data_IF_572220679214
#
_entry.id   IF_572220679214
#
_cell.length_a   1.000
_cell.length_b   1.000
_cell.length_c   1.000
_cell.angle_alpha   90.00
_cell.angle_beta   90.00
_cell.angle_gamma   90.00
#
_symmetry.space_group_name_H-M   'P 1'
#
loop_
_entity.id
_entity.type
_entity.pdbx_description
1 polymer ?
#
# COMPACT_ATOMS: atom_id res chain seq x y z
N UNK A 1 32.97 -19.34 21.99
CA UNK A 1 34.41 -18.67 20.86
C UNK A 1 33.64 -18.96 19.18
N UNK A 2 32.81 -17.44 19.02
CA UNK A 2 32.53 -17.46 17.60
C UNK A 2 34.15 -17.84 16.78
N UNK A 3 34.03 -18.51 16.14
CA UNK A 3 35.03 -18.74 15.41
C UNK A 3 34.87 -17.72 13.79
N UNK A 4 36.14 -17.17 13.56
CA UNK A 4 35.81 -16.33 12.12
C UNK A 4 37.06 -16.71 11.33
N UNK A 5 36.82 -16.45 10.03
CA UNK A 5 37.72 -16.17 8.91
C UNK A 5 37.68 -15.18 8.39
N UNK A 6 39.08 -15.01 7.48
CA UNK A 6 39.55 -14.26 7.13
C UNK A 6 38.92 -13.64 5.49
N UNK A 7 38.81 -12.74 5.79
CA UNK A 7 38.07 -12.31 4.23
C UNK A 7 39.03 -10.99 3.48
N UNK A 8 39.02 -10.93 2.26
CA UNK A 8 39.83 -9.52 2.12
C UNK A 8 38.18 -9.05 1.07
N UNK A 9 39.08 -7.37 1.06
CA UNK A 9 38.51 -6.59 -0.20
C UNK A 9 39.42 -5.40 -0.48
N UNK A 10 39.48 -4.51 -1.21
CA UNK A 10 40.20 -3.06 -1.94
C UNK A 10 41.06 -2.35 -0.56
N UNK A 11 40.16 -2.28 0.57
CA UNK A 11 40.97 -1.77 1.65
C UNK A 11 41.39 -3.26 2.52
N UNK A 12 41.84 -4.20 2.22
CA UNK A 12 42.84 -5.32 3.11
C UNK A 12 41.79 -6.27 3.71
N UNK A 13 42.27 -6.72 4.70
CA UNK A 13 41.95 -8.26 5.44
C UNK A 13 41.04 -7.55 6.73
N UNK A 14 39.55 -8.70 6.26
CA UNK A 14 38.25 -8.15 7.11
C UNK A 14 38.06 -9.58 8.25
N UNK A 15 37.82 -9.48 9.25
CA UNK A 15 37.40 -10.80 10.15
C UNK A 15 36.13 -10.81 9.68
N UNK A 16 35.06 -12.06 9.52
CA UNK A 16 34.23 -12.14 9.31
C UNK A 16 33.76 -13.46 10.07
N UNK A 17 32.67 -13.84 10.52
CA UNK A 17 31.60 -14.38 11.21
C UNK A 17 32.09 -15.99 10.36
N UNK A 18 32.55 -16.92 11.00
CA UNK A 18 32.88 -17.94 9.78
C UNK A 18 31.79 -18.73 10.22
N UNK A 19 30.44 -18.91 9.82
CA UNK A 19 29.29 -19.37 9.86
C UNK A 19 28.63 -18.46 8.61
N UNK A 20 28.91 -17.58 8.44
CA UNK A 20 27.74 -16.04 7.66
C UNK A 20 28.81 -16.94 6.09
N UNK A 21 27.41 -16.53 5.15
CA UNK A 21 27.83 -16.40 4.29
C UNK A 21 28.29 -15.13 3.34
N UNK A 22 27.59 -13.73 4.02
CA UNK A 22 28.66 -12.28 3.77
C UNK A 22 29.55 -12.43 4.26
N UNK A 23 30.53 -11.57 3.12
CA UNK A 23 32.29 -11.34 3.31
C UNK A 23 32.35 -9.98 3.85
N UNK A 24 33.73 -9.39 3.35
CA UNK A 24 34.50 -8.40 3.69
C UNK A 24 33.43 -7.19 3.59
N UNK A 25 33.14 -6.49 2.39
CA UNK A 25 32.41 -5.27 2.62
C UNK A 25 31.29 -5.07 3.83
N UNK A 26 30.08 -6.45 3.64
CA UNK A 26 28.86 -6.62 4.05
C UNK A 26 29.44 -6.10 5.49
N UNK A 27 30.39 -6.90 6.24
CA UNK A 27 31.25 -7.05 7.23
C UNK A 27 31.85 -5.23 7.73
N UNK A 28 31.90 -4.71 6.93
CA UNK A 28 32.82 -3.20 7.25
C UNK A 28 31.51 -2.62 6.62
N UNK A 29 29.85 -2.73 6.48
CA UNK A 29 29.04 -2.23 6.75
C UNK A 29 28.26 -2.17 7.87
N UNK A 30 28.31 -3.60 8.69
CA UNK A 30 27.87 -4.24 10.04
C UNK A 30 29.01 -2.66 10.79
N UNK A 31 30.01 -2.63 10.70
CA UNK A 31 31.03 -2.23 11.74
C UNK A 31 30.38 -0.38 11.88
N UNK A 32 30.54 0.08 10.45
CA UNK A 32 30.42 1.40 10.40
C UNK A 32 29.04 1.72 9.96
N UNK A 33 27.64 1.06 10.02
CA UNK A 33 26.23 1.84 9.88
C UNK A 33 25.55 1.00 10.79
N UNK A 34 25.80 0.32 12.03
CA UNK A 34 24.91 -0.46 13.00
C UNK A 34 24.13 0.77 13.55
N UNK A 35 23.38 1.31 12.76
CA UNK A 35 22.33 2.46 13.20
C UNK A 35 20.90 2.23 13.69
N UNK A 36 20.14 2.42 14.05
CA UNK A 36 18.91 1.70 14.77
C UNK A 36 18.52 0.49 14.70
N UNK A 37 17.61 -0.13 14.21
CA UNK A 37 17.14 -1.30 14.22
C UNK A 37 16.36 -1.79 12.72
N UNK A 38 16.24 -1.01 11.90
CA UNK A 38 15.67 -0.74 10.71
C UNK A 38 16.81 -1.71 9.53
N UNK A 39 15.85 -2.87 9.30
CA UNK A 39 16.84 -3.83 7.91
C UNK A 39 16.29 -3.27 6.68
N UNK A 40 16.83 -3.81 5.79
CA UNK A 40 17.10 -3.41 4.04
C UNK A 40 15.64 -4.90 3.92
N UNK A 41 14.21 -4.33 3.46
CA UNK A 41 13.39 -4.77 3.20
C UNK A 41 13.46 -6.36 2.61
N UNK A 42 12.73 -6.79 3.16
CA UNK A 42 12.63 -8.60 2.22
C UNK A 42 12.18 -8.63 1.06
N UNK A 43 11.73 -7.59 0.76
CA UNK A 43 11.44 -7.30 -0.68
C UNK A 43 12.67 -7.57 -1.94
N UNK A 44 13.67 -6.59 -1.12
CA UNK A 44 14.70 -6.12 -1.56
C UNK A 44 15.59 -7.59 -2.23
N UNK A 45 15.63 -8.35 -1.16
CA UNK A 45 16.02 -9.33 -0.84
C UNK A 45 16.04 -10.10 -2.43
N UNK A 46 14.72 -10.45 -2.17
CA UNK A 46 13.86 -11.46 -3.51
C UNK A 46 14.31 -10.86 -4.62
N UNK A 47 13.76 -9.25 -4.84
CA UNK A 47 13.99 -8.59 -6.26
C UNK A 47 15.57 -8.60 -6.33
N UNK A 48 16.69 -8.69 -5.94
CA UNK A 48 18.09 -8.38 -6.13
C UNK A 48 18.21 -10.05 -6.22
N UNK A 49 17.71 -11.10 -6.03
CA UNK A 49 17.80 -12.78 -6.62
C UNK A 49 16.96 -12.59 -7.89
N UNK A 50 16.55 -12.41 -8.18
CA UNK A 50 15.43 -11.93 -9.26
C UNK A 50 16.43 -11.25 -10.37
N UNK A 51 16.96 -10.21 -9.71
CA UNK A 51 17.62 -9.38 -11.10
C UNK A 51 19.01 -10.30 -11.20
N UNK A 52 19.85 -10.61 -9.77
CA UNK A 52 21.03 -11.25 -10.46
C UNK A 52 20.94 -12.73 -11.27
N UNK A 53 20.27 -13.57 -10.93
CA UNK A 53 19.50 -14.40 -11.84
C UNK A 53 19.36 -14.03 -13.25
N UNK A 54 18.90 -13.05 -13.28
CA UNK A 54 18.17 -12.28 -15.07
C UNK A 54 19.33 -12.24 -15.49
N UNK A 55 20.40 -11.49 -14.50
CA UNK A 55 21.42 -10.61 -15.55
C UNK A 55 22.77 -11.98 -15.44
N UNK A 56 22.74 -13.11 -14.67
CA UNK A 56 23.36 -14.11 -15.14
C UNK A 56 22.78 -14.99 -16.34
N UNK A 57 21.33 -15.28 -16.70
CA UNK A 57 21.11 -15.70 -17.56
C UNK A 57 21.30 -14.65 -18.94
N UNK A 58 21.41 -13.63 -18.85
CA UNK A 58 21.67 -13.03 -20.24
C UNK A 58 23.47 -12.24 -20.13
N UNK A 59 23.74 -12.38 -19.49
CA UNK A 59 25.49 -12.97 -19.64
C UNK A 59 25.95 -14.12 -20.21
N UNK A 60 25.57 -15.21 -20.09
CA UNK A 60 25.61 -16.60 -20.29
C UNK A 60 24.62 -16.84 -21.37
N UNK A 61 24.03 -16.13 -21.74
CA UNK A 61 23.19 -16.58 -23.46
C UNK A 61 24.10 -15.32 -23.92
N UNK A 62 25.03 -14.10 -23.96
CA UNK A 62 25.52 -13.64 -24.92
C UNK A 62 27.30 -13.84 -24.63
N UNK A 63 27.51 -15.47 -23.98
CA UNK A 63 28.94 -16.30 -23.63
C UNK A 63 29.73 -15.42 -23.29
N UNK A 64 29.34 -14.79 -22.13
CA UNK A 64 30.17 -13.80 -20.94
C UNK A 64 30.71 -14.48 -19.78
N UNK A 65 29.55 -15.25 -19.59
CA UNK A 65 29.78 -16.17 -18.17
C UNK A 65 29.51 -17.74 -18.98
N UNK A 66 30.13 -18.72 -18.32
CA UNK A 66 30.61 -19.75 -18.57
C UNK A 66 29.47 -20.69 -18.23
N UNK A 67 29.05 -22.04 -18.85
CA UNK A 67 27.86 -23.01 -18.38
C UNK A 67 28.10 -23.22 -16.43
N UNK A 68 29.11 -23.65 -15.47
CA UNK A 68 29.36 -24.36 -14.06
C UNK A 68 28.82 -22.99 -13.97
N UNK A 69 29.55 -21.70 -14.27
CA UNK A 69 29.48 -20.42 -13.22
C UNK A 69 27.83 -20.00 -13.14
N UNK A 70 27.56 -20.15 -14.12
CA UNK A 70 25.96 -19.42 -14.66
C UNK A 70 25.09 -20.70 -13.47
N UNK A 71 25.29 -22.11 -13.64
CA UNK A 71 24.37 -22.71 -12.96
C UNK A 71 24.23 -22.73 -11.73
N UNK A 72 25.42 -22.45 -11.31
CA UNK A 72 25.90 -22.08 -9.78
C UNK A 72 25.52 -21.15 -8.68
N UNK A 73 25.03 -19.50 -9.93
CA UNK A 73 24.41 -18.78 -9.52
C UNK A 73 23.16 -18.64 -9.48
N UNK A 74 22.76 -19.50 -10.81
CA UNK A 74 21.23 -19.69 -10.76
C UNK A 74 20.76 -20.39 -9.95
N UNK A 75 21.18 -21.63 -9.61
CA UNK A 75 20.78 -22.15 -8.17
C UNK A 75 20.95 -21.70 -6.75
N UNK A 76 21.93 -20.83 -6.64
CA UNK A 76 21.77 -19.98 -5.22
C UNK A 76 20.83 -18.60 -5.48
N UNK A 77 20.45 -18.63 -6.37
CA UNK A 77 19.31 -17.31 -6.63
C UNK A 77 17.96 -17.90 -6.16
N UNK A 78 17.36 -18.98 -6.57
CA UNK A 78 16.59 -20.19 -6.63
C UNK A 78 16.61 -20.02 -5.36
N UNK A 79 17.28 -20.67 -4.25
CA UNK A 79 17.79 -21.06 -2.86
C UNK A 79 16.64 -19.47 -2.02
N UNK A 80 17.30 -18.73 -2.29
CA UNK A 80 17.16 -17.56 -1.87
C UNK A 80 15.36 -16.70 -2.08
N UNK A 81 15.05 -17.20 -3.81
CA UNK A 81 13.69 -16.98 -3.68
C UNK A 81 12.76 -18.22 -2.75
N UNK A 82 13.15 -19.07 -3.14
CA UNK A 82 12.58 -20.53 -2.07
C UNK A 82 12.42 -19.71 -0.30
N UNK A 83 13.10 -18.51 -0.07
CA UNK A 83 13.02 -18.31 1.67
C UNK A 83 14.56 -18.65 2.01
N UNK A 84 15.57 -19.58 1.92
CA UNK A 84 16.67 -19.91 2.22
C UNK A 84 17.50 -18.38 2.23
N UNK A 85 18.52 -18.72 3.49
CA UNK A 85 19.64 -17.67 3.54
C UNK A 85 19.37 -16.27 3.74
N UNK A 86 17.96 -16.05 4.35
CA UNK A 86 17.61 -14.29 4.56
C UNK A 86 18.02 -13.98 5.27
N UNK A 87 18.54 -15.01 6.88
CA UNK A 87 19.37 -14.14 7.74
C UNK A 87 21.10 -13.81 7.28
N UNK A 88 21.32 -13.84 5.92
CA UNK A 88 22.38 -13.66 5.33
C UNK A 88 22.58 -12.14 5.17
N UNK A 89 21.79 -11.76 4.76
CA UNK A 89 21.24 -10.11 4.51
C UNK A 89 20.82 -9.13 6.09
N UNK A 90 22.00 -9.04 6.68
CA UNK A 90 21.85 -7.83 8.24
C UNK A 90 21.96 -7.11 8.01
N UNK A 91 21.74 -6.47 6.91
CA UNK A 91 22.64 -4.54 6.49
C UNK A 91 21.03 -3.74 7.16
N UNK A 92 21.33 -2.71 7.32
CA UNK A 92 20.40 -1.63 8.41
C UNK A 92 20.10 -0.81 6.75
N UNK A 93 19.17 0.01 7.00
CA UNK A 93 18.62 0.91 5.93
C UNK A 93 19.10 2.17 6.09
N UNK A 94 19.74 2.72 7.40
CA UNK A 94 21.18 3.55 7.08
C UNK A 94 22.37 3.40 7.04
N UNK A 95 22.49 2.96 5.66
CA UNK A 95 24.00 2.56 4.87
C UNK A 95 24.06 3.89 3.59
N UNK A 96 25.43 3.71 3.16
CA UNK A 96 25.14 4.34 1.90
C UNK A 96 24.09 4.95 1.04
N UNK A 97 24.14 5.86 0.91
CA UNK A 97 22.50 6.60 -0.15
C UNK A 97 22.14 5.60 -1.22
N UNK A 98 23.20 5.54 -2.22
CA UNK A 98 23.57 4.48 -3.50
C UNK A 98 23.13 2.73 -3.17
N UNK A 99 22.99 2.20 -2.27
CA UNK A 99 22.73 1.20 -2.17
C UNK A 99 23.85 0.04 -2.22
N UNK A 100 25.06 0.73 -2.41
CA UNK A 100 26.25 -0.03 -2.96
C UNK A 100 26.78 -1.56 -1.68
N UNK A 101 26.40 -1.14 -0.74
CA UNK A 101 26.68 -2.18 0.53
C UNK A 101 25.77 -3.43 0.29
N UNK A 102 24.56 -3.33 0.06
CA UNK A 102 23.26 -4.51 -0.06
C UNK A 102 23.84 -4.64 -1.33
N UNK A 103 23.98 -4.24 -2.75
CA UNK A 103 24.21 -4.97 -3.93
C UNK A 103 25.69 -6.23 -3.45
N UNK A 104 26.74 -5.64 -2.65
CA UNK A 104 28.04 -6.52 -2.07
C UNK A 104 27.15 -7.22 -1.52
N UNK A 105 26.61 -7.11 -0.42
CA UNK A 105 25.84 -8.42 0.57
C UNK A 105 25.20 -9.77 -0.51
N UNK A 106 24.86 -9.16 -1.45
CA UNK A 106 24.00 -10.21 -2.14
C UNK A 106 25.05 -10.34 -2.99
N UNK A 107 26.37 -10.20 -3.57
CA UNK A 107 27.01 -10.70 -4.08
C UNK A 107 27.73 -11.45 -3.68
N UNK A 108 28.23 -10.89 -2.48
CA UNK A 108 28.87 -12.06 -1.67
C UNK A 108 28.48 -13.30 -1.04
N UNK A 109 26.93 -13.32 -1.07
CA UNK A 109 26.59 -13.96 -0.38
C UNK A 109 26.35 -15.00 -1.12
N UNK A 110 25.69 -14.90 -2.73
CA UNK A 110 26.38 -15.74 -3.48
C UNK A 110 27.08 -15.98 -3.32
N UNK A 111 28.08 -15.37 -3.94
CA UNK A 111 29.61 -16.27 -4.29
C UNK A 111 30.02 -17.40 -3.09
N UNK A 112 29.94 -16.98 -2.07
CA UNK A 112 29.66 -17.81 -1.01
C UNK A 112 29.36 -18.99 -0.57
N UNK A 113 28.07 -19.02 -0.81
CA UNK A 113 26.78 -20.12 -1.40
C UNK A 113 27.43 -20.64 -2.43
N UNK A 114 28.27 -20.36 -3.64
CA UNK A 114 28.79 -21.23 -4.49
C UNK A 114 30.26 -21.80 -4.55
N UNK A 115 30.66 -21.20 -3.38
CA UNK A 115 31.60 -21.94 -3.04
C UNK A 115 31.66 -22.84 -1.80
N UNK A 116 30.75 -22.95 -1.01
CA UNK A 116 29.76 -24.10 -0.29
C UNK A 116 29.69 -25.15 -1.32
N UNK A 117 28.77 -25.13 -2.47
CA UNK A 117 28.36 -25.92 -3.55
C UNK A 117 29.56 -26.45 -4.24
N UNK A 118 30.32 -25.91 -4.31
CA UNK A 118 31.85 -26.24 -4.98
C UNK A 118 32.78 -26.97 -4.12
N UNK A 119 32.72 -26.83 -3.05
CA UNK A 119 33.50 -27.87 -1.91
C UNK A 119 34.61 -26.74 -1.74
N UNK A 120 34.72 -25.37 -2.25
CA UNK A 120 35.85 -24.72 -1.58
C UNK A 120 35.88 -23.87 -0.45
N UNK A 121 36.86 -23.13 0.18
CA UNK A 121 36.78 -22.37 1.43
C UNK A 121 35.81 -21.34 0.56
N UNK A 122 35.00 -20.61 1.93
CA UNK A 122 34.34 -19.41 2.24
C UNK A 122 35.45 -18.17 1.95
N UNK A 123 35.47 -16.87 1.23
CA UNK A 123 35.74 -16.28 0.90
C UNK A 123 37.04 -16.50 -0.21
N UNK A 124 37.19 -17.61 -0.58
CA UNK A 124 38.10 -17.63 -1.54
C UNK A 124 37.69 -17.48 -3.04
N UNK A 125 36.65 -16.64 -3.35
CA UNK A 125 35.82 -16.32 -4.73
C UNK A 125 36.12 -17.27 -5.67
N UNK A 126 36.22 -18.35 -5.35
CA UNK A 126 35.64 -19.72 -6.44
C UNK A 126 35.20 -20.69 -5.89
N UNK A 127 34.65 -21.07 -7.45
CA UNK A 127 34.86 -20.81 -8.80
C UNK A 127 34.04 -19.52 -9.37
N UNK A 128 32.98 -19.03 -8.10
CA UNK A 128 32.37 -17.75 -8.81
C UNK A 128 32.92 -16.22 -7.74
N UNK A 129 33.15 -15.59 -8.54
CA UNK A 129 33.63 -14.35 -7.89
C UNK A 129 32.48 -13.26 -7.55
N UNK A 130 32.56 -12.42 -6.57
CA UNK A 130 31.48 -11.48 -6.39
C UNK A 130 31.15 -10.28 -7.56
N UNK A 131 32.08 -9.89 -7.81
CA UNK A 131 32.91 -8.57 -8.73
C UNK A 131 32.33 -8.97 -10.24
N UNK A 132 33.39 -10.05 -10.48
CA UNK A 132 33.40 -10.20 -11.75
C UNK A 132 32.66 -11.45 -13.05
N UNK A 133 31.74 -12.46 -11.58
CA UNK A 133 30.71 -13.26 -11.84
C UNK A 133 29.22 -12.83 -11.64
N UNK A 134 29.59 -12.59 -10.32
CA UNK A 134 27.71 -12.07 -9.83
C UNK A 134 27.42 -10.72 -10.14
N UNK A 135 28.39 -9.62 -10.37
CA UNK A 135 28.02 -8.22 -10.84
C UNK A 135 28.40 -7.83 -12.29
N UNK A 136 28.62 -9.13 -12.85
CA UNK A 136 29.45 -8.83 -14.32
C UNK A 136 28.19 -7.93 -15.15
N UNK A 137 28.70 -6.91 -15.89
CA UNK A 137 27.79 -5.81 -17.05
C UNK A 137 26.70 -5.03 -16.05
N UNK A 138 26.68 -4.86 -14.32
CA UNK A 138 26.36 -4.26 -13.29
C UNK A 138 27.33 -3.87 -12.98
N UNK A 139 26.54 -2.00 -12.41
CA UNK A 139 27.12 -1.26 -11.60
C UNK A 139 25.97 -1.33 -9.97
N UNK A 140 26.46 -1.28 -9.09
CA UNK A 140 25.27 -0.87 -7.99
C UNK A 140 24.31 0.57 -8.03
N UNK A 141 25.11 1.45 -9.32
CA UNK A 141 24.09 2.46 -9.49
C UNK A 141 23.25 2.20 -10.11
N UNK A 142 23.04 1.25 -11.11
CA UNK A 142 21.70 0.81 -11.85
C UNK A 142 20.66 -0.40 -11.45
N UNK A 143 21.92 -1.37 -10.25
CA UNK A 143 21.32 -2.37 -9.83
C UNK A 143 20.36 -2.20 -8.75
N UNK A 144 20.90 -1.46 -7.82
CA UNK A 144 19.79 -1.25 -6.61
C UNK A 144 18.43 -0.16 -6.65
N UNK A 145 18.74 0.85 -8.00
CA UNK A 145 17.48 1.29 -8.32
C UNK A 145 16.64 -0.01 -9.26
N UNK A 146 17.13 -0.71 -10.08
CA UNK A 146 16.17 -1.72 -11.02
C UNK A 146 15.29 -2.66 -9.57
N UNK A 147 16.45 -3.03 -8.57
CA UNK A 147 15.42 -3.89 -7.33
C UNK A 147 14.74 -3.21 -6.68
N UNK A 148 14.69 -2.02 -6.78
CA UNK A 148 13.63 -1.15 -5.64
C UNK A 148 12.66 -1.14 -6.67
N UNK A 149 12.73 -0.89 -8.10
CA UNK A 149 11.19 -0.99 -8.93
C UNK A 149 10.91 -2.27 -8.67
N UNK A 150 11.82 -3.36 -8.86
CA UNK A 150 11.56 -4.73 -8.71
C UNK A 150 10.31 -5.02 -7.59
N UNK A 151 11.06 -5.00 -6.43
CA UNK A 151 10.36 -4.90 -5.14
C UNK A 151 9.45 -4.00 -5.17
N UNK A 152 9.19 -3.14 -5.46
CA UNK A 152 7.15 -1.94 -5.06
C UNK A 152 6.76 -2.79 -6.24
N UNK A 153 7.16 -2.65 -7.45
CA UNK A 153 6.28 -3.43 -8.49
C UNK A 153 5.28 -5.08 -7.87
N UNK A 154 6.02 -6.17 -7.65
CA UNK A 154 5.91 -7.22 -7.43
C UNK A 154 5.07 -7.02 -5.71
N UNK A 155 5.19 -5.88 -4.81
CA UNK A 155 4.83 -5.92 -3.66
C UNK A 155 3.04 -5.45 -3.84
N UNK A 156 3.01 -4.81 -5.04
CA UNK A 156 1.73 -3.93 -5.42
C UNK A 156 0.84 -4.91 -5.94
N UNK A 157 1.41 -5.32 -6.66
CA UNK A 157 1.28 -6.65 -7.44
C UNK A 157 0.00 -7.34 -6.75
N UNK A 158 0.84 -8.21 -6.75
CA UNK A 158 0.62 -9.73 -5.34
C UNK A 158 0.57 -9.45 -4.57
N UNK A 159 0.60 -8.32 -3.57
CA UNK A 159 -0.34 -8.16 -2.14
C UNK A 159 -1.05 -7.38 -1.62
N UNK A 160 -0.95 -5.90 -2.43
CA UNK A 160 -1.46 -4.49 -2.24
C UNK A 160 -3.11 -4.64 -2.76
N UNK A 161 -2.94 -4.79 -4.34
CA UNK A 161 -4.10 -5.26 -5.17
C UNK A 161 -4.90 -6.05 -4.89
N UNK A 162 -4.48 -7.04 -4.43
CA UNK A 162 -5.32 -8.56 -4.28
C UNK A 162 -6.30 -7.84 -2.65
N UNK A 163 -5.64 -7.34 -2.03
CA UNK A 163 -5.85 -6.77 -0.64
C UNK A 163 -6.95 -5.80 -0.41
N UNK A 164 -6.97 -4.84 -1.32
CA UNK A 164 -7.71 -3.76 -1.36
C UNK A 164 -8.80 -4.14 -2.57
N UNK A 165 -8.26 -5.00 -3.63
CA UNK A 165 -9.85 -5.40 -4.37
C UNK A 165 -10.46 -5.96 -3.64
N UNK A 166 -10.21 -6.87 -2.53
CA UNK A 166 -10.87 -7.93 -1.84
C UNK A 166 -11.53 -7.00 -0.53
N UNK A 167 -11.50 -5.96 -0.01
CA UNK A 167 -11.70 -4.98 0.64
C UNK A 167 -13.27 -4.60 -0.29
N UNK A 168 -12.73 -3.48 -1.11
CA UNK A 168 -13.59 -3.26 -2.30
C UNK A 168 -14.81 -3.80 -2.52
N UNK A 169 -14.20 -5.02 -2.49
CA UNK A 169 -15.62 -6.21 -2.94
C UNK A 169 -16.33 -6.66 -2.27
N UNK A 170 -15.63 -6.59 -0.62
CA UNK A 170 -16.83 -6.88 0.43
C UNK A 170 -17.67 -5.66 0.81
N UNK A 171 -17.19 -4.41 0.46
CA UNK A 171 -17.77 -2.76 0.67
C UNK A 171 -19.24 -2.92 -0.62
N UNK A 172 -18.61 -3.11 -1.55
CA UNK A 172 -20.05 -3.49 -2.78
C UNK A 172 -20.80 -4.53 -2.71
N UNK A 173 -20.16 -5.17 -2.09
CA UNK A 173 -21.86 -6.46 -1.68
C UNK A 173 -22.45 -6.35 -0.55
N UNK A 174 -22.23 -5.31 0.61
CA UNK A 174 -22.89 -4.58 1.19
C UNK A 174 -23.46 -3.38 0.75
N UNK A 175 -23.02 -2.86 0.19
CA UNK A 175 -23.61 -1.63 -0.99
C UNK A 175 -24.95 -2.22 -1.59
N UNK A 176 -24.36 -3.15 -1.99
CA UNK A 176 -26.00 -3.65 -2.82
C UNK A 176 -26.79 -4.70 -1.77
N UNK A 177 -26.31 -5.04 -0.39
CA UNK A 177 -27.41 -5.56 0.32
C UNK A 177 -28.28 -4.70 1.02
N UNK A 178 -27.65 -3.40 1.15
CA UNK A 178 -28.59 -2.47 2.21
C UNK A 178 -29.15 -1.33 1.11
N UNK A 179 -29.45 -1.44 -0.39
CA UNK A 179 -29.40 -0.56 -1.06
C UNK A 179 -31.31 0.02 -1.55
N UNK A 180 -31.88 -1.20 -0.54
CA UNK A 180 -33.36 -0.47 0.02
C UNK A 180 -33.48 0.34 1.43
N UNK A 181 -32.00 0.05 2.28
CA UNK A 181 -32.50 0.61 3.65
C UNK A 181 -32.03 1.94 3.46
N UNK A 182 -33.29 2.85 4.06
CA UNK A 182 -33.75 4.10 3.68
C UNK A 182 -32.88 4.61 4.86
N UNK A 183 -31.92 5.67 5.00
CA UNK A 183 -31.42 6.72 6.53
C UNK A 183 -31.15 8.01 6.33
N UNK A 184 -31.17 9.11 6.92
CA UNK A 184 -31.01 10.41 7.22
C UNK A 184 -29.57 10.58 6.51
N UNK A 185 -29.33 11.30 5.95
CA UNK A 185 -28.00 11.89 5.34
C UNK A 185 -27.54 12.73 6.31
N UNK A 186 -25.81 12.92 6.12
CA UNK A 186 -25.56 13.94 6.70
C UNK A 186 -24.46 15.08 6.51
N UNK A 187 -24.27 16.02 6.40
CA UNK A 187 -23.76 17.13 6.02
C UNK A 187 -23.16 18.21 7.24
N UNK A 188 -22.23 18.28 7.27
CA UNK A 188 -21.40 18.79 8.16
C UNK A 188 -21.65 18.40 9.60
N UNK A 189 -21.82 17.15 9.83
CA UNK A 189 -22.28 16.64 11.01
C UNK A 189 -23.79 17.32 11.72
N UNK A 190 -24.54 17.36 10.19
CA UNK A 190 -25.79 17.80 10.90
C UNK A 190 -26.90 17.10 9.96
N UNK A 191 -28.66 16.56 10.55
CA UNK A 191 -29.16 15.98 10.00
C UNK A 191 -29.48 16.41 8.24
N UNK A 192 -29.42 15.98 7.57
CA UNK A 192 -29.93 16.00 5.91
C UNK A 192 -30.93 15.36 5.09
N UNK A 193 -30.88 15.40 3.78
CA UNK A 193 -32.24 14.77 3.21
C UNK A 193 -31.68 13.20 3.24
N UNK A 194 -32.57 12.19 2.90
CA UNK A 194 -32.37 10.60 2.77
C UNK A 194 -31.50 10.23 1.36
N UNK A 195 -30.81 9.07 2.08
CA UNK A 195 -30.37 8.58 0.95
C UNK A 195 -30.41 7.10 1.72
N UNK A 196 -29.92 5.74 0.95
CA UNK A 196 -30.04 4.64 1.37
C UNK A 196 -28.50 4.68 2.05
N UNK A 197 -28.34 3.30 3.02
CA UNK A 197 -27.24 3.09 3.60
C UNK A 197 -26.09 2.31 2.48
N UNK A 198 -27.15 1.53 1.50
CA UNK A 198 -26.29 1.02 -0.12
C UNK A 198 -25.65 2.26 -0.42
N UNK A 199 -26.59 3.64 -1.21
CA UNK A 199 -25.88 4.45 -1.39
C UNK A 199 -24.66 5.27 -0.66
N UNK A 200 -24.54 5.38 0.85
CA UNK A 200 -23.42 5.63 0.87
C UNK A 200 -21.99 4.84 1.32
N UNK A 201 -22.35 3.41 1.49
CA UNK A 201 -21.08 2.57 1.06
C UNK A 201 -20.93 2.44 -0.55
N UNK A 202 -21.49 2.48 -1.34
CA UNK A 202 -21.43 2.23 -2.79
C UNK A 202 -20.39 3.31 -3.08
N UNK A 203 -20.28 4.63 -2.15
CA UNK A 203 -19.35 5.90 -2.28
C UNK A 203 -17.84 5.53 -1.88
N UNK A 204 -18.00 4.51 -0.58
CA UNK A 204 -16.41 3.67 -0.10
C UNK A 204 -15.92 2.88 -0.81
N UNK A 205 -16.99 2.19 -1.53
CA UNK A 205 -16.30 1.07 -2.97
C UNK A 205 -16.33 1.66 -3.97
N UNK A 206 -17.03 3.29 -4.16
CA UNK A 206 -15.87 3.91 -5.91
C UNK A 206 -14.78 4.79 -5.44
N UNK A 207 -14.59 4.95 -4.20
CA UNK A 207 -13.22 5.69 -3.73
C UNK A 207 -12.30 4.81 -4.51
N UNK A 208 -11.84 3.02 -3.36
CA UNK A 208 -11.10 2.05 -3.73
C UNK A 208 -11.35 1.86 -5.08
N UNK A 209 -12.06 1.68 -5.89
CA UNK A 209 -12.05 1.15 -7.24
C UNK A 209 -11.17 2.53 -8.22
N UNK A 210 -11.85 3.83 -7.76
CA UNK A 210 -10.94 4.87 -8.43
C UNK A 210 -8.99 4.68 -7.98
N UNK A 211 -9.21 4.35 -6.54
CA UNK A 211 -7.75 4.03 -6.10
C UNK A 211 -6.67 2.93 -6.50
N UNK A 212 -7.39 2.01 -7.13
CA UNK A 212 -6.76 0.66 -7.73
C UNK A 212 -6.32 1.14 -9.45
N UNK A 213 -7.23 1.65 -10.39
CA UNK A 213 -7.39 2.78 -11.32
C UNK A 213 -5.73 3.19 -11.24
N UNK A 214 -5.53 4.43 -9.94
CA UNK A 214 -4.48 5.11 -9.66
C UNK A 214 -2.90 4.32 -9.68
N UNK A 215 -3.59 3.12 -8.82
CA UNK A 215 -2.30 2.32 -8.46
C UNK A 215 -1.81 1.81 -9.67
N UNK A 216 -2.69 1.42 -10.80
CA UNK A 216 -2.25 0.71 -11.88
C UNK A 216 -1.59 1.53 -13.10
N UNK A 217 -2.26 3.06 -13.29
CA UNK A 217 -1.59 3.60 -14.18
C UNK A 217 -0.18 4.18 -13.12
N UNK A 218 0.16 4.77 -12.15
CA UNK A 218 1.43 4.76 -11.22
C UNK A 218 2.54 3.70 -11.73
N UNK A 219 2.44 2.24 -11.43
CA UNK A 219 2.98 1.22 -12.01
C UNK A 219 3.68 1.34 -13.28
N UNK A 220 2.93 2.45 -14.05
CA UNK A 220 3.46 2.23 -15.99
C UNK A 220 5.30 2.14 -15.89
N UNK A 221 5.16 3.95 -14.61
CA UNK A 221 6.96 4.32 -14.57
C UNK A 221 7.40 3.10 -13.76
N UNK A 222 6.92 2.39 -12.90
CA UNK A 222 7.72 1.65 -12.07
C UNK A 222 8.24 0.42 -13.04
N UNK A 223 7.61 -0.08 -14.24
CA UNK A 223 8.11 -1.12 -14.98
C UNK A 223 9.71 -0.61 -16.11
N UNK A 224 9.83 0.40 -15.27
CA UNK A 224 10.99 0.98 -16.61
C UNK A 224 12.27 0.98 -15.30
N UNK A 225 13.43 0.17 -15.92
CA UNK A 225 14.33 -0.83 -15.33
C UNK A 225 15.39 0.22 -15.75
N UNK A 226 16.43 0.78 -14.55
CA UNK A 226 17.87 1.26 -14.98
C UNK A 226 19.04 0.22 -15.04
N UNK A 227 18.25 -1.36 -15.37
CA UNK A 227 19.58 -1.75 -15.27
C UNK A 227 20.57 -2.32 -16.57
N UNK A 228 21.66 -2.20 -16.73
CA UNK A 228 21.97 -1.75 -17.79
C UNK A 228 22.63 -0.61 -18.36
N UNK A 229 22.82 0.83 -17.62
CA UNK A 229 22.93 2.01 -17.67
C UNK A 229 24.53 2.04 -16.44
N UNK A 230 24.69 0.34 -15.86
CA UNK A 230 25.66 0.66 -15.12
C UNK A 230 26.49 1.93 -14.34
N UNK A 231 27.79 2.69 -14.19
CA UNK A 231 28.02 3.38 -13.27
C UNK A 231 27.39 4.89 -13.29
N UNK A 232 26.83 5.38 -14.38
CA UNK A 232 26.34 6.73 -15.17
C UNK A 232 25.46 6.66 -15.63
N UNK A 233 24.97 5.69 -16.35
CA UNK A 233 23.66 5.46 -17.73
C UNK A 233 24.41 5.01 -18.68
N UNK A 234 25.72 4.97 -19.13
CA UNK A 234 25.87 5.05 -20.26
C UNK A 234 26.11 3.32 -20.56
N UNK A 235 26.16 2.43 -19.96
CA UNK A 235 26.33 1.23 -19.88
C UNK A 235 27.44 0.59 -20.28
N UNK A 236 28.65 1.08 -19.46
CA UNK A 236 30.26 1.09 -20.07
C UNK A 236 30.47 -0.65 -19.40
N UNK A 237 31.07 -1.46 -19.84
CA UNK A 237 31.57 -2.22 -19.35
C UNK A 237 29.85 -3.31 -19.69
N UNK A 238 28.91 -3.18 -20.44
CA UNK A 238 27.93 -4.15 -20.31
C UNK A 238 27.63 -4.48 -22.05
N UNK A 239 27.66 -5.26 -22.23
CA UNK A 239 27.61 -5.59 -24.19
C UNK A 239 26.04 -5.00 -24.83
N UNK A 240 26.07 -4.41 -25.67
CA UNK A 240 24.78 -4.45 -26.14
C UNK A 240 23.73 -5.40 -26.33
N UNK A 241 22.58 -4.49 -26.39
CA UNK A 241 21.82 -5.49 -25.70
C UNK A 241 21.39 -6.24 -24.44
N UNK A 242 22.53 -6.27 -23.43
CA UNK A 242 22.43 -6.90 -22.34
C UNK A 242 21.11 -5.84 -21.46
N UNK A 243 20.58 -4.82 -21.71
CA UNK A 243 19.59 -3.87 -21.11
C UNK A 243 18.20 -4.60 -20.94
N UNK A 244 18.25 -4.90 -22.45
CA UNK A 244 17.21 -5.40 -23.09
C UNK A 244 16.69 -6.81 -22.64
N UNK A 245 17.57 -7.26 -22.56
CA UNK A 245 17.62 -8.94 -22.52
C UNK A 245 17.61 -9.13 -20.85
N UNK A 246 18.38 -8.49 -20.09
CA UNK A 246 18.32 -8.92 -18.84
C UNK A 246 16.65 -8.20 -18.31
N UNK A 247 15.93 -7.05 -18.97
CA UNK A 247 15.00 -6.41 -18.57
C UNK A 247 13.48 -7.77 -19.02
N UNK A 248 13.97 -8.19 -20.40
CA UNK A 248 12.84 -9.36 -20.45
C UNK A 248 13.02 -10.78 -19.14
N UNK A 249 14.18 -11.20 -19.08
CA UNK A 249 13.95 -11.65 -18.71
C UNK A 249 13.67 -11.64 -16.73
N UNK A 250 13.63 -10.07 -16.29
CA UNK A 250 12.99 -10.03 -15.16
C UNK A 250 11.67 -9.98 -15.33
N UNK A 251 10.95 -9.81 -16.52
CA UNK A 251 9.70 -9.75 -17.28
C UNK A 251 9.00 -11.30 -16.92
N UNK A 252 9.87 -12.04 -17.05
CA UNK A 252 9.65 -13.65 -17.54
C UNK A 252 9.63 -13.68 -15.92
N UNK A 253 10.64 -13.75 -15.11
CA UNK A 253 10.42 -14.04 -14.15
C UNK A 253 9.54 -14.34 -13.17
N UNK A 254 8.88 -12.83 -13.14
CA UNK A 254 7.87 -12.26 -12.52
C UNK A 254 6.08 -12.01 -12.52
N UNK A 255 6.35 -12.40 -13.80
CA UNK A 255 5.30 -12.15 -15.04
C UNK A 255 4.68 -10.84 -15.24
N UNK A 256 5.31 -9.90 -15.01
CA UNK A 256 5.12 -8.72 -14.93
C UNK A 256 5.90 -7.96 -16.15
N UNK A 257 5.44 -6.99 -16.81
CA UNK A 257 5.57 -5.98 -17.87
C UNK A 257 7.05 -5.31 -17.60
N UNK A 258 8.15 -5.78 -16.98
CA UNK A 258 9.46 -5.27 -17.02
C UNK A 258 10.02 -4.73 -18.70
N UNK A 259 10.49 -3.39 -18.20
CA UNK A 259 11.31 -3.01 -19.78
C UNK A 259 12.31 -2.39 -19.38
N UNK A 260 13.18 -1.92 -20.45
CA UNK A 260 14.85 -1.14 -20.60
C UNK A 260 14.38 0.12 -20.02
N UNK A 261 14.68 1.27 -19.34
CA UNK A 261 14.03 2.43 -19.34
C UNK A 261 14.56 3.17 -20.41
N UNK A 262 13.61 4.40 -21.54
CA UNK A 262 14.50 4.52 -22.91
C UNK A 262 15.45 5.68 -22.46
N UNK A 263 15.65 6.24 -21.04
CA UNK A 263 16.83 6.99 -20.91
C UNK A 263 17.06 6.52 -19.35
N UNK A 264 18.39 6.13 -19.33
CA UNK A 264 18.91 5.86 -18.07
C UNK A 264 19.69 6.78 -17.52
N UNK A 265 19.72 7.75 -17.37
CA UNK A 265 19.78 8.68 -16.83
C UNK A 265 18.81 9.46 -15.98
N UNK A 266 17.79 9.15 -16.48
CA UNK A 266 16.31 9.51 -16.07
C UNK A 266 16.56 8.79 -14.39
N UNK A 267 16.26 7.38 -14.41
CA UNK A 267 16.31 6.46 -13.47
C UNK A 267 17.44 5.79 -12.90
N UNK A 268 18.45 6.74 -12.59
CA UNK A 268 19.60 6.91 -12.21
C UNK A 268 19.66 8.09 -11.16
N UNK A 269 19.62 9.11 -11.88
CA UNK A 269 19.93 10.12 -11.00
C UNK A 269 18.77 10.94 -10.27
N UNK A 270 17.18 10.38 -10.57
CA UNK A 270 15.99 10.58 -10.33
C UNK A 270 15.06 8.92 -9.94
N UNK A 271 14.30 9.35 -9.27
CA UNK A 271 13.35 8.32 -8.98
C UNK A 271 11.81 8.20 -8.80
N UNK A 272 11.38 9.18 -9.70
CA UNK A 272 9.82 10.04 -10.32
C UNK A 272 9.08 8.78 -9.77
N UNK A 273 8.92 7.34 -10.37
CA UNK A 273 8.26 6.86 -10.67
C UNK A 273 7.67 6.56 -9.44
N UNK A 274 8.88 6.06 -8.35
CA UNK A 274 8.83 5.64 -7.12
C UNK A 274 8.11 6.89 -6.06
N UNK A 275 8.13 7.81 -6.57
CA UNK A 275 7.67 9.42 -5.82
C UNK A 275 6.28 9.31 -6.45
N UNK A 276 6.11 9.19 -7.66
CA UNK A 276 4.85 8.62 -8.13
C UNK A 276 4.15 7.58 -7.77
N UNK A 277 3.98 6.88 -7.30
CA UNK A 277 3.59 5.37 -6.59
C UNK A 277 3.59 5.81 -5.11
N UNK A 278 4.59 6.47 -4.44
CA UNK A 278 4.19 6.81 -3.19
C UNK A 278 3.03 7.62 -2.74
N UNK A 279 2.72 8.86 -3.84
CA UNK A 279 1.77 9.59 -3.86
C UNK A 279 0.54 8.85 -4.07
N UNK A 280 0.70 8.02 -4.40
CA UNK A 280 -0.77 7.21 -4.94
C UNK A 280 -1.08 6.50 -4.04
N UNK A 281 -0.04 5.57 -3.30
CA UNK A 281 -0.03 5.07 -2.08
C UNK A 281 -1.04 5.72 -0.63
N UNK A 282 -0.45 7.44 -0.26
CA UNK A 282 -0.57 8.16 0.27
C UNK A 282 -2.68 8.46 -0.02
N UNK A 283 -2.59 8.90 -1.28
CA UNK A 283 -4.10 9.01 -2.36
C UNK A 283 -4.92 7.65 -1.47
N UNK A 284 -4.72 6.55 -1.42
CA UNK A 284 -5.60 4.93 -1.42
C UNK A 284 -5.26 5.42 0.43
N UNK A 285 -4.11 5.67 0.96
CA UNK A 285 -4.62 6.08 2.75
C UNK A 285 -5.10 6.72 3.05
N UNK A 286 -5.89 8.53 2.30
CA UNK A 286 -6.25 9.09 2.34
C UNK A 286 -7.73 8.44 2.12
N UNK A 287 -8.35 7.47 1.20
CA UNK A 287 -9.12 6.97 1.39
C UNK A 287 -10.02 6.14 2.67
N UNK A 288 -8.99 5.38 2.55
CA UNK A 288 -9.05 4.43 4.05
C UNK A 288 -9.28 5.02 4.94
N UNK A 289 -8.31 6.24 5.44
CA UNK A 289 -8.62 7.04 6.88
C UNK A 289 -10.56 7.60 6.86
N UNK A 290 -10.79 7.65 5.59
CA UNK A 290 -12.43 8.38 5.81
C UNK A 290 -13.02 6.97 5.93
N UNK A 291 -13.19 6.21 4.85
CA UNK A 291 -13.84 4.98 5.07
C UNK A 291 -13.86 4.57 6.89
N UNK A 292 -12.89 4.85 7.28
CA UNK A 292 -12.34 3.86 8.66
C UNK A 292 -13.48 4.96 9.79
N UNK A 293 -13.20 6.39 9.54
CA UNK A 293 -13.45 7.09 10.23
C UNK A 293 -15.30 6.90 9.93
N UNK A 294 -15.74 7.11 8.85
CA UNK A 294 -17.27 7.09 9.09
C UNK A 294 -17.95 6.33 9.31
N UNK A 295 -17.27 4.46 9.10
CA UNK A 295 -17.50 3.73 9.61
C UNK A 295 -18.20 3.71 11.39
N UNK A 296 -16.55 3.98 12.34
CA UNK A 296 -16.59 4.40 13.43
C UNK A 296 -17.51 5.21 13.95
N UNK A 297 -17.51 6.31 13.29
CA UNK A 297 -18.87 7.61 13.64
C UNK A 297 -20.08 6.80 13.54
N UNK A 298 -20.62 6.14 12.79
CA UNK A 298 -22.09 5.23 12.40
C UNK A 298 -22.09 4.69 13.54
N UNK A 299 -21.11 4.01 14.09
CA UNK A 299 -21.12 2.47 14.88
C UNK A 299 -21.28 3.03 16.45
N UNK A 300 -20.97 4.21 16.63
CA UNK A 300 -20.50 5.15 17.90
C UNK A 300 -22.03 4.74 18.57
N UNK A 301 -21.70 4.41 20.15
CA UNK A 301 -23.09 3.91 21.32
C UNK A 301 -22.81 3.30 22.17
N UNK A 302 -23.47 2.40 22.62
CA UNK A 302 -24.56 1.82 21.65
C UNK A 302 -26.00 2.99 22.22
N UNK A 303 -26.17 3.41 22.74
CA UNK A 303 -27.00 4.61 23.04
C UNK A 303 -27.01 5.66 22.96
N UNK A 304 -25.64 6.70 23.27
CA UNK A 304 -25.49 7.88 23.27
C UNK A 304 -24.91 8.36 22.38
N UNK A 305 -24.88 7.61 20.96
CA UNK A 305 -24.35 7.82 19.63
C UNK A 305 -25.25 7.54 18.74
N UNK A 306 -24.60 7.91 17.20
CA UNK A 306 -25.39 7.60 16.09
C UNK A 306 -25.93 5.82 16.26
N UNK A 307 -25.26 4.89 16.24
CA UNK A 307 -25.59 3.71 16.63
C UNK A 307 -26.05 3.01 15.21
N UNK A 308 -26.11 3.60 13.94
CA UNK A 308 -26.23 3.09 12.81
C UNK A 308 -25.83 1.30 12.23
N UNK A 309 -25.05 1.62 12.84
CA UNK A 309 -23.97 0.08 12.69
C UNK A 309 -23.98 -0.73 13.81
N UNK A 310 -23.53 -1.98 13.49
CA UNK A 310 -23.34 -3.06 14.55
C UNK A 310 -22.62 -3.77 13.93
N UNK A 311 -21.04 -3.48 14.80
CA UNK A 311 -19.76 -3.62 14.09
C UNK A 311 -19.57 -5.68 14.76
N UNK A 312 -18.76 -6.38 14.73
CA UNK A 312 -18.31 -7.16 15.35
C UNK A 312 -17.63 -7.22 16.42
N UNK A 313 -17.87 -8.01 17.80
CA UNK A 313 -16.93 -7.81 18.95
C UNK A 313 -15.82 -8.47 18.88
N UNK A 314 -14.37 -8.28 19.05
CA UNK A 314 -13.54 -9.81 18.35
C UNK A 314 -12.27 -9.56 20.04
N UNK A 315 -12.60 -8.21 20.50
CA UNK A 315 -11.81 -8.60 21.64
C UNK A 315 -12.71 -7.51 22.80
N UNK A 316 -12.43 -8.42 24.02
CA UNK A 316 -12.74 -7.24 25.16
C UNK A 316 -12.29 -6.03 25.18
N UNK A 317 -13.34 -5.14 24.88
CA UNK A 317 -13.44 -3.75 24.74
C UNK A 317 -12.79 -2.56 26.08
N UNK A 318 -12.80 -3.26 27.04
CA UNK A 318 -12.88 -2.52 28.14
C UNK A 318 -12.58 -3.45 29.65
N UNK A 319 -10.99 -2.96 30.36
CA UNK A 319 -11.00 -3.93 31.44
C UNK A 319 -12.00 -3.94 32.84
N UNK A 320 -12.81 -2.81 32.90
CA UNK A 320 -13.73 -1.76 33.56
C UNK A 320 -15.43 -1.79 33.07
N UNK A 321 -15.15 -1.52 32.11
CA UNK A 321 -16.94 -1.64 31.87
C UNK A 321 -17.49 -3.00 30.75
N UNK A 322 -17.69 -3.81 31.46
CA UNK A 322 -18.42 -5.12 30.77
C UNK A 322 -18.83 -5.51 29.31
N UNK A 323 -18.89 -5.18 28.16
CA UNK A 323 -20.16 -5.55 27.39
C UNK A 323 -19.42 -3.88 26.20
N UNK A 324 -18.40 -3.77 25.82
CA UNK A 324 -18.77 -1.82 26.29
C UNK A 324 -17.50 -2.74 24.39
N UNK A 325 -18.09 -2.44 23.44
CA UNK A 325 -17.38 -3.02 22.07
C UNK A 325 -17.00 -1.94 21.24
N UNK A 326 -15.47 -2.12 20.87
CA UNK A 326 -14.61 -0.45 20.20
C UNK A 326 -14.32 -0.77 18.76
N UNK A 327 -14.39 0.23 17.97
CA UNK A 327 -13.99 -0.34 16.34
C UNK A 327 -12.43 0.13 16.83
N UNK A 328 -11.98 -1.22 16.85
CA UNK A 328 -10.68 -1.29 17.22
C UNK A 328 -9.75 -1.40 15.91
N UNK A 329 -10.75 -2.25 14.89
CA UNK A 329 -10.32 -1.71 13.25
C UNK A 329 -10.28 -0.63 12.58
N UNK A 330 -10.80 0.26 12.79
CA UNK A 330 -11.27 1.29 12.59
C UNK A 330 -10.11 1.71 13.04
N UNK A 331 -9.64 2.00 14.36
CA UNK A 331 -8.51 2.53 14.95
C UNK A 331 -6.86 2.28 14.16
N UNK A 332 -7.01 1.05 14.20
CA UNK A 332 -5.72 0.33 13.68
C UNK A 332 -5.71 1.24 11.90
N UNK A 333 -6.64 0.73 11.39
CA UNK A 333 -6.74 1.44 10.00
C UNK A 333 -6.40 3.27 9.44
N UNK A 334 -6.75 3.89 10.42
CA UNK A 334 -6.33 5.60 10.54
C UNK A 334 -4.95 5.46 11.26
N UNK A 335 -4.18 4.88 11.91
CA UNK A 335 -3.29 5.37 12.52
C UNK A 335 -2.47 4.44 11.26
N UNK A 336 -2.56 3.38 10.72
CA UNK A 336 -1.98 2.91 9.45
C UNK A 336 -1.83 3.89 8.48
N UNK A 337 -2.94 4.83 8.12
CA UNK A 337 -3.09 5.78 6.97
C UNK A 337 -2.34 6.68 7.72
N UNK A 338 -2.28 7.52 8.36
CA UNK A 338 -1.38 8.31 9.01
C UNK A 338 0.36 8.21 9.13
N UNK A 339 0.50 6.62 8.95
CA UNK A 339 1.76 6.63 8.66
C UNK A 339 2.68 6.68 7.95
N UNK A 340 1.34 5.58 6.27
CA UNK A 340 1.71 6.05 5.46
C UNK A 340 2.00 7.36 4.58
N UNK A 341 0.75 8.18 5.32
CA UNK A 341 0.88 9.78 4.71
C UNK A 341 2.68 10.64 5.14
N UNK A 342 3.26 9.89 6.13
CA UNK A 342 4.74 10.04 6.89
C UNK A 342 5.39 9.98 6.14
N UNK A 343 5.06 8.34 5.65
CA UNK A 343 6.11 7.74 4.86
C UNK A 343 6.10 8.16 3.67
N UNK A 344 5.66 8.70 2.82
CA UNK A 344 4.94 9.44 1.32
C UNK A 344 6.12 10.82 2.02
N UNK A 345 5.81 11.87 2.46
CA UNK A 345 6.83 12.71 2.88
C UNK A 345 8.61 12.34 2.65
N UNK A 346 8.64 11.69 3.55
CA UNK A 346 10.02 11.18 3.19
C UNK A 346 10.91 10.30 2.32
N UNK A 347 9.73 10.32 1.40
CA UNK A 347 9.40 9.87 0.07
C UNK A 347 9.87 10.63 -0.77
N UNK A 348 8.92 11.54 -0.63
CA UNK A 348 8.94 13.20 -1.77
C UNK A 348 10.57 13.68 -1.16
N UNK A 349 11.06 14.16 0.16
CA UNK A 349 12.15 14.53 -0.02
C UNK A 349 13.26 13.67 -0.62
N UNK A 350 13.15 12.50 -0.22
CA UNK A 350 14.44 11.36 -0.78
C UNK A 350 14.33 11.35 -2.49
N UNK A 351 13.48 11.36 -2.95
CA UNK A 351 12.92 11.77 -4.36
C UNK A 351 13.90 13.24 -4.94
N UNK A 352 13.78 14.29 -4.19
CA UNK A 352 14.27 15.24 -4.06
C UNK A 352 15.68 15.68 -3.99
N UNK A 353 16.43 14.92 -3.52
CA UNK A 353 17.83 14.41 -3.13
C UNK A 353 18.91 13.65 -4.12
N UNK A 354 18.26 13.88 -5.35
CA UNK A 354 19.34 13.35 -6.63
C UNK A 354 20.28 14.89 -6.94
N UNK A 355 21.35 14.03 -6.87
CA UNK A 355 22.59 15.20 -7.63
C UNK A 355 23.36 14.33 -8.77
N UNK A 356 23.14 15.21 -9.73
CA UNK A 356 23.44 14.92 -11.18
C UNK A 356 23.39 13.32 -11.78
N UNK A 357 24.12 12.35 -11.73
CA UNK A 357 23.74 10.81 -12.26
C UNK A 357 23.17 10.15 -10.79
N UNK A 358 23.15 10.07 -10.13
CA UNK A 358 22.74 9.31 -8.99
C UNK A 358 21.89 10.06 -7.71
N UNK A 359 21.11 9.56 -7.56
CA UNK A 359 19.79 10.12 -6.42
C UNK A 359 20.89 8.64 -4.68
N UNK A 360 21.13 9.69 -3.96
CA UNK A 360 21.75 8.84 -2.78
C UNK A 360 20.69 8.58 -1.36
N UNK A 361 19.25 8.49 -1.55
CA UNK A 361 18.32 8.31 -0.74
C UNK A 361 17.62 7.61 -1.03
N UNK A 362 18.19 6.38 -2.13
CA UNK A 362 17.50 4.76 -2.09
C UNK A 362 17.11 3.83 -1.06
N UNK A 363 17.88 3.51 0.04
CA UNK A 363 17.25 2.71 1.01
C UNK A 363 16.39 3.79 1.94
N UNK A 364 16.12 4.75 2.10
CA UNK A 364 15.27 5.61 2.44
C UNK A 364 14.05 5.52 1.72
N UNK A 365 14.14 5.64 0.46
CA UNK A 365 12.98 5.90 -0.08
C UNK A 365 12.46 4.56 -0.22
N UNK A 366 12.77 3.21 -0.47
CA UNK A 366 12.68 1.76 -0.42
C UNK A 366 11.74 0.95 1.06
N UNK A 367 12.69 1.26 1.94
CA UNK A 367 12.15 0.98 2.97
C UNK A 367 10.93 1.93 3.33
N UNK A 368 10.36 3.22 3.56
CA UNK A 368 8.88 3.53 3.29
C UNK A 368 8.01 3.26 2.45
N UNK A 369 8.49 2.84 1.21
CA UNK A 369 7.63 2.66 0.28
C UNK A 369 6.72 0.72 0.77
N UNK A 370 7.86 0.17 0.88
CA UNK A 370 7.67 -1.19 1.15
C UNK A 370 7.06 -1.24 2.44
N UNK A 371 7.29 -0.14 3.48
CA UNK A 371 6.67 -0.15 4.61
C UNK A 371 5.26 0.17 4.81
N UNK A 372 4.98 1.23 3.77
CA UNK A 372 3.59 1.43 3.30
C UNK A 372 2.95 0.39 3.00
N UNK A 373 3.58 0.07 1.48
CA UNK A 373 2.21 -1.20 1.34
C UNK A 373 2.00 -2.41 1.79
N UNK A 374 3.16 -2.74 2.50
CA UNK A 374 3.13 -3.50 3.60
C UNK A 374 1.67 -3.65 4.77
N UNK A 375 1.87 -2.26 5.65
CA UNK A 375 0.95 -2.34 6.31
C UNK A 375 -0.44 -1.86 5.57
N UNK A 376 -0.73 -1.28 4.62
CA UNK A 376 -1.80 -1.44 4.27
C UNK A 376 -2.32 -2.65 3.57
N UNK A 377 -1.85 -3.25 3.32
CA UNK A 377 -1.98 -4.97 2.72
C UNK A 377 -2.84 -5.33 4.14
N UNK A 378 -1.56 -5.42 5.49
CA UNK A 378 -2.73 -6.04 6.30
C UNK A 378 -3.66 -5.49 6.36
N UNK A 379 -3.81 -4.07 7.02
CA UNK A 379 -4.80 -3.52 7.25
C UNK A 379 -5.98 -3.83 6.49
N UNK A 380 -6.10 -3.33 5.43
CA UNK A 380 -6.81 -3.78 4.37
C UNK A 380 -7.48 -5.23 4.52
N UNK A 381 -6.99 -6.42 4.71
CA UNK A 381 -7.29 -7.83 5.09
C UNK A 381 -7.74 -7.55 6.19
N UNK A 382 -7.11 -7.01 6.99
CA UNK A 382 -7.88 -7.16 8.74
C UNK A 382 -8.86 -6.47 8.36
N UNK A 383 -9.45 -5.29 8.17
CA UNK A 383 -10.32 -4.68 8.08
C UNK A 383 -11.45 -5.01 7.39
N UNK A 384 -11.40 -6.20 6.55
CA UNK A 384 -12.47 -6.58 5.75
C UNK A 384 -12.52 -7.72 6.44
N UNK A 385 -11.70 -8.65 7.05
CA UNK A 385 -12.33 -9.72 7.81
C UNK A 385 -12.70 -9.93 9.10
N UNK A 386 -12.63 -8.50 9.47
CA UNK A 386 -12.34 -8.30 10.89
C UNK A 386 -13.91 -7.29 11.19
N UNK A 387 -13.94 -6.35 10.38
CA UNK A 387 -14.71 -5.35 10.31
C UNK A 387 -15.93 -5.72 9.46
N UNK A 388 -16.03 -5.31 8.29
CA UNK A 388 -16.40 -5.02 6.69
C UNK A 388 -17.57 -6.22 6.86
N UNK A 389 -17.17 -7.23 6.69
CA UNK A 389 -17.99 -8.67 6.88
C UNK A 389 -18.82 -8.98 8.05
N UNK A 390 -18.03 -8.50 8.88
CA UNK A 390 -19.24 -8.86 9.94
C UNK A 390 -19.88 -7.94 10.51
N UNK A 391 -20.05 -6.58 9.88
CA UNK A 391 -20.63 -5.49 10.17
C UNK A 391 -22.42 -5.14 9.65
N UNK A 392 -23.19 -5.25 10.32
CA UNK A 392 -24.28 -5.23 10.60
C UNK A 392 -25.62 -3.57 10.63
N UNK A 393 -26.53 -3.58 9.48
CA UNK A 393 -27.09 -2.04 9.87
C UNK A 393 -27.82 -2.53 11.09
N UNK A 394 -28.05 -1.43 11.80
CA UNK A 394 -28.80 -1.01 13.16
C UNK A 394 -31.11 -0.90 12.43
N UNK A 395 -31.57 -1.66 11.90
CA UNK A 395 -32.38 -1.28 11.36
C UNK A 395 -33.58 -0.31 12.53
N UNK A 396 -33.49 -0.92 13.70
CA UNK A 396 -34.30 0.01 14.66
C UNK A 396 -34.52 1.41 14.80
N UNK A 397 -32.44 1.62 15.22
CA UNK A 397 -32.05 3.15 14.91
C UNK A 397 -32.63 3.90 13.78
N UNK A 398 -31.95 3.05 12.51
CA UNK A 398 -31.88 3.83 11.14
C UNK A 398 -33.54 4.30 11.06
N UNK A 399 -34.60 3.87 11.35
CA UNK A 399 -36.13 4.02 11.15
C UNK A 399 -36.37 5.12 12.06
N UNK A 400 -35.91 4.85 13.22
CA UNK A 400 -36.62 5.68 14.29
C UNK A 400 -35.58 7.19 13.81
N UNK A 401 -34.48 7.59 13.35
CA UNK A 401 -33.81 8.41 13.00
C UNK A 401 -34.63 9.48 11.54
N UNK A 402 -35.07 8.16 10.69
CA UNK A 402 -35.74 8.62 9.35
C UNK A 402 -37.23 9.31 10.26
N UNK A 403 -37.91 8.57 11.13
CA UNK A 403 -39.26 9.29 11.30
C UNK A 403 -39.23 10.56 12.11
N UNK A 404 -37.69 10.92 12.57
CA UNK A 404 -37.63 12.19 13.57
C UNK A 404 -37.19 13.43 12.92
N UNK A 405 -36.50 12.94 11.29
CA UNK A 405 -35.80 13.88 10.95
C UNK A 405 -36.82 15.10 10.12
N UNK A 406 -36.25 16.31 10.81
CA UNK A 406 -37.02 17.18 10.23
C UNK A 406 -36.37 17.75 9.04
N UNK A 407 -35.53 16.94 8.58
CA UNK A 407 -35.03 17.67 6.58
C UNK A 407 -35.70 17.29 5.93
N UNK A 408 -36.69 16.32 6.09
CA UNK A 408 -37.49 15.06 5.59
C UNK A 408 -38.89 16.61 4.36
N UNK A 409 -39.02 17.67 5.98
CA UNK A 409 -39.16 18.91 4.64
C UNK A 409 -39.00 19.36 3.99
N UNK A 410 -38.38 19.36 3.17
CA UNK A 410 -37.41 19.48 1.86
C UNK A 410 -38.48 19.13 1.07
N UNK A 411 -38.82 18.09 0.79
CA UNK A 411 -40.07 17.17 0.13
C UNK A 411 -41.47 17.96 0.11
N UNK A 412 -41.67 18.70 0.91
CA UNK A 412 -42.50 20.13 0.93
C UNK A 412 -42.47 21.53 -0.02
N UNK A 413 -40.88 22.03 0.11
CA UNK A 413 -40.92 22.67 -0.36
C UNK A 413 -41.39 22.91 -1.74
N UNK A 414 -41.15 22.44 -3.04
CA UNK A 414 -41.88 22.48 -4.33
C UNK A 414 -43.61 22.74 -3.93
N UNK A 415 -44.33 22.14 -3.35
CA UNK A 415 -45.24 22.31 -2.72
C UNK A 415 -46.11 23.43 -2.15
N UNK A 416 -45.51 23.90 -1.24
CA UNK A 416 -46.35 24.88 -0.20
C UNK A 416 -45.20 26.12 -0.42
N UNK A 417 -43.92 25.77 -1.18
CA UNK A 417 -43.01 27.20 -0.67
C UNK A 417 -42.15 26.76 0.55
N UNK A 418 -40.95 27.85 0.37
CA UNK A 418 -39.67 27.36 1.23
C UNK A 418 -40.27 28.06 2.60
N UNK A 419 -40.86 29.01 2.20
CA UNK A 419 -41.11 29.62 4.04
C UNK A 419 -42.12 29.09 4.96
N UNK A 420 -43.27 28.26 4.27
CA UNK A 420 -44.07 27.33 5.34
C UNK A 420 -43.06 26.28 5.89
N UNK A 421 -42.74 25.61 4.30
CA UNK A 421 -41.57 24.11 4.87
C UNK A 421 -40.66 24.79 5.93
N UNK A 422 -40.37 25.74 5.64
CA UNK A 422 -39.38 26.35 7.44
C UNK A 422 -40.14 26.72 8.82
N UNK A 423 -41.33 26.80 8.34
CA UNK A 423 -42.07 27.20 10.03
C UNK A 423 -42.12 26.38 10.18
N UNK A 424 -42.65 25.19 9.37
CA UNK A 424 -42.77 23.64 9.80
C UNK A 424 -41.76 23.03 10.61
N UNK A 425 -40.84 23.18 9.70
CA UNK A 425 -39.27 22.49 10.43
C UNK A 425 -39.22 23.30 11.69
N UNK A 426 -39.30 24.61 12.07
CA UNK A 426 -39.00 25.39 13.30
C UNK A 426 -39.84 24.50 14.05
N UNK A 427 -41.15 25.21 13.87
CA UNK A 427 -42.29 24.43 14.96
C UNK A 427 -42.16 23.64 15.44
N UNK A 428 -41.62 22.05 14.79
CA UNK A 428 -41.38 21.20 15.66
C UNK A 428 -40.65 21.19 16.29
N UNK A 429 -39.19 22.04 15.30
CA UNK A 429 -37.75 21.81 16.35
C UNK A 429 -38.38 21.96 18.11
N UNK A 430 -38.99 23.85 17.96
CA UNK A 430 -39.32 23.95 19.30
C UNK A 430 -40.79 23.98 20.42
N UNK A 431 -41.07 22.87 19.54
CA UNK A 431 -42.18 21.85 20.03
C UNK A 431 -41.86 20.51 20.62
N UNK A 432 -40.77 19.94 20.01
CA UNK A 432 -40.42 18.73 20.16
C UNK A 432 -41.66 17.51 19.47
N UNK A 433 -42.17 18.01 18.08
CA UNK A 433 -42.69 17.21 17.20
C UNK A 433 -42.39 16.52 16.11
N UNK A 434 -42.82 15.93 15.74
CA UNK A 434 -42.44 15.67 14.24
C UNK A 434 -42.95 16.45 13.17
N UNK A 435 -42.84 16.31 11.92
CA UNK A 435 -42.80 17.37 10.98
C UNK A 435 -44.35 16.95 10.79
N UNK A 436 -44.88 15.68 10.61
CA UNK A 436 -46.30 16.11 10.28
C UNK A 436 -46.99 16.28 11.07
N UNK A 437 -47.28 16.06 12.80
CA UNK A 437 -47.77 16.82 13.86
C UNK A 437 -47.64 18.61 13.86
N UNK A 438 -46.47 18.86 13.37
CA UNK A 438 -46.19 20.47 12.90
C UNK A 438 -47.13 20.66 11.93
N UNK A 439 -47.10 20.24 10.59
CA UNK A 439 -47.53 20.79 9.38
C UNK A 439 -48.88 20.59 9.29
N UNK A 440 -49.96 19.46 10.24
CA UNK A 440 -50.64 19.71 10.58
C UNK A 440 -51.60 21.19 11.29
N UNK A 441 -50.88 21.30 12.46
CA UNK A 441 -51.46 21.65 13.65
C UNK A 441 -50.77 23.50 12.89
N UNK A 442 -50.55 23.69 12.01
CA UNK A 442 -50.03 24.82 11.17
C UNK A 442 -51.03 25.19 10.04
N UNK A 443 -51.46 23.53 9.94
CA UNK A 443 -52.85 23.56 8.26
C UNK A 443 -52.06 24.17 6.54
N UNK A 444 -51.04 23.59 6.65
CA UNK A 444 -50.47 24.13 5.69
C UNK A 444 -50.41 22.73 4.86
N UNK A 445 -50.36 21.92 5.54
CA UNK A 445 -51.04 20.49 4.58
C UNK A 445 -52.03 19.25 5.47
N UNK A 446 -52.64 18.62 4.44
CA UNK A 446 -53.53 17.92 4.87
C UNK A 446 -52.58 16.60 5.58
N UNK A 447 -53.32 15.75 5.71
CA UNK A 447 -52.54 14.99 6.02
C UNK A 447 -52.26 13.32 4.95
N UNK A 448 -53.15 13.49 3.93
CA UNK A 448 -53.16 12.54 3.12
C UNK A 448 -52.16 13.47 1.73
N UNK A 449 -52.13 15.04 1.83
CA UNK A 449 -51.00 15.86 1.26
C UNK A 449 -49.70 15.28 1.60
N UNK A 450 -49.83 15.37 3.38
CA UNK A 450 -48.23 15.17 3.94
C UNK A 450 -47.97 13.59 3.83
N UNK A 451 -48.37 13.00 3.48
CA UNK A 451 -47.97 11.08 3.40
C UNK A 451 -48.08 11.17 2.24
N UNK A 452 -48.25 11.86 1.05
CA UNK A 452 -48.08 11.69 -0.02
C UNK A 452 -46.89 12.28 -0.64
N UNK A 453 -46.91 13.33 0.02
CA UNK A 453 -45.52 14.14 -0.39
C UNK A 453 -44.38 13.87 0.43
N UNK A 454 -44.51 13.79 1.39
CA UNK A 454 -43.25 13.44 2.40
C UNK A 454 -42.62 11.46 2.46
N UNK A 455 -42.72 11.01 1.61
CA UNK A 455 -42.18 9.93 1.62
C UNK A 455 -40.65 9.89 1.16
N UNK A 456 -39.95 9.44 2.34
CA UNK A 456 -38.07 9.18 2.34
C UNK A 456 -37.90 8.23 1.34
N UNK A 457 -38.51 7.23 0.85
CA UNK A 457 -38.41 6.29 -0.23
C UNK A 457 -38.21 6.90 -1.52
N UNK A 458 -38.97 7.72 -1.77
CA UNK A 458 -38.85 8.80 -3.26
C UNK A 458 -37.28 10.02 -3.53
N UNK A 459 -37.06 10.25 -2.20
CA UNK A 459 -36.36 11.50 -1.82
C UNK A 459 -34.78 11.11 -1.97
N UNK A 460 -34.61 9.65 -2.20
CA UNK A 460 -33.15 8.62 -1.87
C UNK A 460 -32.69 8.41 -3.99
N UNK A 461 -33.34 9.49 -4.76
CA UNK A 461 -33.00 9.26 -6.27
C UNK A 461 -33.76 10.86 -6.63
N UNK A 462 -33.26 11.30 -7.90
CA UNK A 462 -33.75 12.46 -8.12
C UNK A 462 -35.32 12.74 -8.48
N UNK A 463 -35.72 13.36 -7.30
CA UNK A 463 -37.65 13.61 -7.60
C UNK A 463 -37.78 15.07 -7.33
N UNK A 464 -38.65 15.74 -7.88
CA UNK A 464 -39.54 16.75 -7.59
C UNK A 464 -41.07 16.24 -7.22
N UNK A 465 -41.52 16.79 -5.93
CA UNK A 465 -42.72 16.75 -5.42
C UNK A 465 -43.62 17.75 -6.41
N UNK A 466 -45.04 17.17 -6.71
CA UNK A 466 -46.14 17.90 -7.49
C UNK A 466 -47.09 18.07 -6.37
N UNK A 467 -47.71 19.27 -6.50
CA UNK A 467 -49.22 19.13 -5.50
C UNK A 467 -49.98 19.20 -5.79
N UNK A 468 -50.22 18.11 -7.39
CA UNK A 468 -51.01 17.48 -7.80
C UNK A 468 -51.10 15.97 -7.78
#
# INVERSE_FOLDING_TARGET
MNDFRKETDSLGEVRVPADKLWGAQTQRSLEHFSIGADLIPREMITAYAVLKKAAANANHAAGRLDDKRHALIVKVCDEILAGQHHDMFPLHVWMTGSGTQFNMNVNEVISNRCCQLAGTALGSKTPVHPNDHVNMSQSSNDSFPSAMYIASAVAVRQRLIPAVKALHDAIAAKAGAWDDIVKIGRTHMQDATPLTLGQEWSGYAGMLADDLERIDDALKGVYRLALGGTAVGTGINAEPGFAEAVAAEIAKLTGLPFVTAPNKFTVQGAHDALVQLSGTLRTLAVSLYKIANDIRLMSCGPRAGFAELLIPENEPGSSIMPGKVNPTQCEALTMIAVQVMANDVAVGFGGAGGYLEMNVYKPLMISNITHSITIMTDGSTNFRKFLVEGTKPNLKKIKTDVERSLMLVTALAPVIGYDKASQIAHYAMDNDLTLKEAALKLGFVSEAEFDRVVDPAKMVKPYVATGR
#
